data_IF_281460066588
#
_entry.id   IF_281460066588
#
_cell.length_a   1.000
_cell.length_b   1.000
_cell.length_c   1.000
_cell.angle_alpha   90.00
_cell.angle_beta   90.00
_cell.angle_gamma   90.00
#
_symmetry.space_group_name_H-M   'P 1'
#
loop_
_entity.id
_entity.type
_entity.pdbx_description
1 polymer ?
#
# COMPACT_ATOMS: atom_id res chain seq x y z
N UNK A 1 23.72 6.94 -60.31
CA UNK A 1 22.50 6.97 -59.79
C UNK A 1 22.05 6.72 -58.65
N UNK A 2 21.20 7.64 -58.60
CA UNK A 2 20.74 7.96 -57.04
C UNK A 2 21.04 6.89 -55.74
N UNK A 3 21.89 8.26 -54.97
CA UNK A 3 21.83 8.26 -53.85
C UNK A 3 20.48 7.97 -52.56
N UNK A 4 20.47 7.46 -51.66
CA UNK A 4 19.35 7.49 -51.15
C UNK A 4 19.42 8.04 -50.01
N UNK A 5 18.05 9.45 -49.58
CA UNK A 5 18.65 10.27 -48.48
C UNK A 5 17.91 9.84 -47.42
N UNK A 6 18.75 10.38 -46.03
CA UNK A 6 18.71 9.93 -44.43
C UNK A 6 17.38 11.21 -44.31
N UNK A 7 16.10 10.78 -43.92
CA UNK A 7 15.38 12.43 -43.51
C UNK A 7 15.80 11.98 -41.67
N UNK A 8 16.22 13.31 -41.29
CA UNK A 8 16.59 13.22 -39.78
C UNK A 8 15.20 14.73 -39.54
N UNK A 9 14.75 14.49 -38.83
CA UNK A 9 13.48 15.02 -38.11
C UNK A 9 14.32 15.96 -36.90
N UNK A 10 14.87 17.16 -37.87
CA UNK A 10 14.77 18.42 -36.67
C UNK A 10 13.71 18.96 -36.42
N UNK A 11 13.59 19.23 -34.74
CA UNK A 11 12.78 19.72 -34.16
C UNK A 11 13.38 20.47 -33.96
N UNK A 12 12.80 22.04 -34.36
CA UNK A 12 13.19 23.00 -33.83
C UNK A 12 12.76 23.97 -33.00
N UNK A 13 13.29 24.10 -31.58
CA UNK A 13 12.87 25.02 -30.84
C UNK A 13 13.69 26.38 -31.37
N UNK A 14 12.70 27.17 -31.15
CA UNK A 14 12.71 28.82 -31.36
C UNK A 14 13.35 29.40 -29.91
N UNK A 15 14.63 29.66 -29.96
CA UNK A 15 14.91 30.64 -29.09
C UNK A 15 14.59 31.93 -29.34
N UNK A 16 13.77 32.79 -28.30
CA UNK A 16 13.79 34.54 -28.19
C UNK A 16 15.18 35.01 -27.57
N UNK A 17 16.06 35.57 -27.83
CA UNK A 17 16.85 36.66 -27.31
C UNK A 17 16.26 37.37 -26.09
N UNK A 18 16.86 37.46 -25.07
CA UNK A 18 17.14 38.77 -24.58
C UNK A 18 18.70 38.79 -24.07
N UNK A 19 19.35 39.92 -24.75
CA UNK A 19 20.67 40.40 -24.97
C UNK A 19 21.88 40.47 -23.94
N UNK A 20 22.99 39.83 -24.22
CA UNK A 20 24.15 39.49 -23.77
C UNK A 20 24.75 40.50 -22.79
N UNK A 21 25.41 40.14 -22.14
CA UNK A 21 27.29 41.14 -22.08
C UNK A 21 27.88 40.23 -21.45
N UNK A 22 29.22 40.66 -22.52
CA UNK A 22 30.31 39.11 -22.24
C UNK A 22 30.94 39.09 -20.87
N UNK A 23 31.29 38.01 -20.74
CA UNK A 23 32.51 37.76 -19.88
C UNK A 23 33.42 38.06 -20.04
N UNK A 24 33.98 37.97 -18.04
CA UNK A 24 35.43 38.26 -18.04
C UNK A 24 36.21 37.13 -17.72
N UNK A 25 36.90 36.29 -17.78
CA UNK A 25 38.40 35.68 -17.51
C UNK A 25 38.07 35.49 -15.77
N UNK A 26 38.51 34.07 -15.09
CA UNK A 26 39.14 33.66 -13.97
C UNK A 26 39.90 34.61 -13.41
N UNK A 27 39.93 34.47 -11.94
CA UNK A 27 40.90 34.77 -11.08
C UNK A 27 39.73 33.53 -9.81
N UNK A 28 40.74 32.36 -9.34
CA UNK A 28 40.21 32.07 -8.25
C UNK A 28 40.37 32.49 -7.27
N UNK A 29 39.94 32.35 -6.22
CA UNK A 29 39.57 32.36 -4.94
C UNK A 29 38.76 31.38 -4.22
N UNK A 30 39.59 30.83 -3.64
CA UNK A 30 39.39 29.07 -2.62
C UNK A 30 38.29 30.10 -1.79
N UNK A 31 37.49 29.74 -1.39
CA UNK A 31 36.31 29.75 -0.06
C UNK A 31 35.94 28.52 0.33
N UNK A 32 36.39 28.28 0.69
CA UNK A 32 36.09 26.38 1.81
C UNK A 32 34.98 26.98 2.44
N UNK A 33 33.57 27.03 1.61
CA UNK A 33 32.37 27.43 2.54
C UNK A 33 32.10 26.15 4.02
N UNK A 34 32.80 26.52 5.26
CA UNK A 34 32.16 25.82 6.30
C UNK A 34 30.54 25.69 6.24
N UNK A 35 29.72 25.15 5.95
CA UNK A 35 28.36 24.42 5.92
C UNK A 35 28.46 23.85 7.13
N UNK A 36 28.32 24.17 8.47
CA UNK A 36 28.27 23.94 9.87
C UNK A 36 26.62 23.19 9.92
N UNK A 37 26.70 22.11 9.72
CA UNK A 37 25.29 21.10 10.34
C UNK A 37 24.95 21.49 11.37
N UNK A 38 23.51 22.51 11.24
CA UNK A 38 22.99 22.72 12.60
C UNK A 38 21.76 21.66 12.49
N UNK A 39 22.36 20.63 13.53
CA UNK A 39 21.24 19.85 14.33
C UNK A 39 20.64 20.41 14.95
N UNK A 40 18.94 20.39 14.78
CA UNK A 40 17.85 21.01 14.96
C UNK A 40 17.52 19.86 16.23
N UNK A 41 17.73 19.84 17.33
CA UNK A 41 17.26 19.06 18.15
C UNK A 41 16.04 19.69 19.01
N UNK A 42 15.07 18.63 17.83
CA UNK A 42 13.76 18.23 18.69
C UNK A 42 13.43 17.66 19.91
N UNK A 43 13.06 18.85 20.79
CA UNK A 43 12.82 18.40 22.22
C UNK A 43 11.15 17.69 22.24
N UNK A 44 11.56 16.34 22.06
CA UNK A 44 10.11 15.44 21.61
C UNK A 44 9.54 15.11 23.41
N UNK A 45 8.31 15.14 23.61
CA UNK A 45 8.22 15.15 24.87
C UNK A 45 8.38 13.33 24.81
N UNK A 46 8.75 12.90 25.92
CA UNK A 46 9.17 11.52 26.14
C UNK A 46 7.64 10.54 25.73
N UNK A 47 8.46 9.65 24.59
CA UNK A 47 7.17 8.71 24.08
C UNK A 47 7.15 8.05 24.83
N UNK A 48 6.06 7.89 25.65
CA UNK A 48 5.66 7.15 26.64
C UNK A 48 5.63 5.45 25.96
N UNK A 49 6.94 4.78 26.11
CA UNK A 49 7.16 3.48 25.23
C UNK A 49 6.41 2.52 26.21
N UNK A 50 4.98 2.25 25.30
CA UNK A 50 4.48 1.24 25.56
C UNK A 50 4.91 0.02 24.52
N UNK A 51 5.16 -1.36 25.43
CA UNK A 51 5.42 -2.53 24.23
C UNK A 51 3.93 -2.87 23.67
N UNK A 52 4.47 -2.68 22.38
CA UNK A 52 3.29 -3.19 21.65
C UNK A 52 3.14 -4.69 20.98
N UNK A 53 3.88 -5.44 21.43
CA UNK A 53 3.61 -7.09 21.37
C UNK A 53 2.28 -7.05 20.84
N UNK A 54 2.18 -7.91 19.62
CA UNK A 54 1.02 -8.03 18.62
C UNK A 54 -0.23 -8.22 19.54
N UNK A 55 -1.14 -8.36 19.62
CA UNK A 55 -2.19 -8.71 20.20
C UNK A 55 -3.62 -9.58 19.38
N UNK A 56 -4.10 -10.64 19.72
CA UNK A 56 -5.10 -11.47 18.95
C UNK A 56 -6.60 -11.08 19.63
N UNK A 57 -7.03 -10.80 18.80
CA UNK A 57 -8.59 -10.76 18.49
C UNK A 57 -9.22 -12.26 19.17
N UNK A 58 -10.01 -11.54 20.69
CA UNK A 58 -10.33 -13.10 21.62
C UNK A 58 -11.74 -13.05 20.77
N UNK A 59 -12.66 -12.19 20.73
CA UNK A 59 -14.21 -12.84 19.99
C UNK A 59 -14.05 -12.76 18.24
N UNK A 60 -14.05 -13.39 17.60
CA UNK A 60 -13.92 -14.01 15.96
C UNK A 60 -15.41 -13.84 15.74
N UNK A 61 -16.47 -13.95 16.67
CA UNK A 61 -17.81 -14.15 16.46
C UNK A 61 -18.41 -13.16 14.97
N UNK A 62 -17.91 -11.88 14.93
CA UNK A 62 -18.02 -10.73 13.96
C UNK A 62 -17.09 -11.48 12.77
N UNK A 63 -16.28 -11.93 12.58
CA UNK A 63 -14.99 -12.11 11.25
C UNK A 63 -16.09 -13.87 10.94
N UNK A 64 -16.67 -14.73 11.37
CA UNK A 64 -17.12 -15.66 10.82
C UNK A 64 -18.87 -15.28 10.53
N UNK A 65 -18.89 -14.28 11.14
CA UNK A 65 -20.57 -13.38 10.41
C UNK A 65 -19.92 -12.69 8.93
N UNK A 66 -18.83 -12.20 9.04
CA UNK A 66 -18.46 -11.51 7.87
C UNK A 66 -18.22 -12.50 6.84
N UNK A 67 -17.57 -13.63 7.14
CA UNK A 67 -17.16 -14.58 6.39
C UNK A 67 -17.98 -15.19 5.73
N UNK A 68 -19.41 -15.28 6.65
CA UNK A 68 -20.66 -15.67 5.55
C UNK A 68 -21.24 -15.29 4.70
N UNK A 69 -20.82 -13.57 5.26
CA UNK A 69 -21.41 -12.91 3.90
C UNK A 69 -20.51 -12.91 2.96
N UNK A 70 -19.13 -12.89 2.75
CA UNK A 70 -18.02 -12.93 1.80
C UNK A 70 -18.52 -14.46 1.07
N UNK A 71 -18.96 -15.47 1.56
CA UNK A 71 -19.44 -16.77 0.87
C UNK A 71 -20.11 -16.72 -0.25
N UNK A 72 -21.54 -15.84 0.15
CA UNK A 72 -22.31 -15.52 -0.64
C UNK A 72 -22.16 -14.65 -1.26
N UNK A 73 -21.33 -13.58 -1.51
CA UNK A 73 -20.50 -12.48 -2.50
C UNK A 73 -19.97 -13.39 -3.64
N UNK A 74 -18.80 -14.11 -3.42
CA UNK A 74 -17.94 -14.44 -3.88
C UNK A 74 -18.77 -15.79 -5.41
N UNK A 75 -19.75 -16.57 -4.34
CA UNK A 75 -20.78 -17.39 -4.39
C UNK A 75 -21.07 -16.48 -5.72
N UNK A 76 -22.06 -15.29 -6.00
CA UNK A 76 -22.05 -14.42 -6.91
C UNK A 76 -21.90 -13.98 -8.18
N UNK A 77 -20.37 -13.75 -7.94
CA UNK A 77 -19.40 -12.88 -8.31
C UNK A 77 -18.29 -14.15 -9.29
N UNK A 78 -18.81 -15.15 -9.13
CA UNK A 78 -18.17 -16.54 -9.73
C UNK A 78 -16.52 -16.43 -9.16
N UNK A 79 -16.36 -15.81 -8.01
CA UNK A 79 -14.72 -15.82 -7.64
C UNK A 79 -14.37 -16.94 -6.60
N UNK A 80 -13.36 -17.14 -6.37
CA UNK A 80 -12.56 -17.90 -5.56
C UNK A 80 -13.51 -18.48 -4.06
N UNK A 81 -14.61 -19.41 -4.15
CA UNK A 81 -15.16 -19.91 -2.74
C UNK A 81 -14.54 -21.05 -2.04
N UNK A 82 -13.70 -20.65 -1.80
CA UNK A 82 -12.65 -21.71 -0.83
C UNK A 82 -12.00 -20.91 0.02
N UNK A 83 -11.32 -19.61 -0.27
CA UNK A 83 -10.60 -18.95 0.97
C UNK A 83 -11.14 -17.19 0.40
N UNK A 84 -10.82 -16.38 1.12
CA UNK A 84 -10.85 -14.65 1.16
C UNK A 84 -10.29 -14.12 2.26
N UNK A 85 -9.81 -13.10 2.53
CA UNK A 85 -9.09 -11.77 3.47
C UNK A 85 -9.96 -11.13 3.96
N UNK A 86 -10.00 -11.08 5.22
CA UNK A 86 -11.08 -10.08 5.40
C UNK A 86 -10.02 -8.86 6.16
N UNK A 87 -10.25 -7.88 6.91
CA UNK A 87 -9.78 -6.74 6.98
C UNK A 87 -10.48 -5.95 7.96
N UNK A 88 -10.49 -6.36 9.38
CA UNK A 88 -11.30 -5.29 10.12
C UNK A 88 -10.42 -4.11 11.04
N UNK A 89 -10.64 -2.54 10.23
CA UNK A 89 -10.23 -1.73 10.95
C UNK A 89 -10.76 -0.81 12.11
N UNK A 90 -11.61 -1.45 12.51
CA UNK A 90 -12.15 -1.28 13.87
C UNK A 90 -11.25 -1.25 15.17
N UNK A 91 -10.35 -2.84 14.84
CA UNK A 91 -9.59 -2.81 15.77
C UNK A 91 -8.09 -1.89 15.62
N UNK A 92 -7.54 -1.41 16.42
CA UNK A 92 -6.13 -1.44 16.52
C UNK A 92 -5.14 -1.20 15.80
N UNK A 93 -4.14 -0.87 15.29
CA UNK A 93 -2.85 -0.71 14.35
C UNK A 93 -2.24 -2.20 15.00
N UNK A 94 -1.71 -2.67 16.17
CA UNK A 94 -1.50 -3.55 17.03
C UNK A 94 -2.31 -4.77 16.87
N UNK A 95 -3.42 -5.36 17.27
CA UNK A 95 -4.48 -5.92 17.23
C UNK A 95 -4.03 -6.82 15.51
N UNK A 96 -3.88 -7.87 15.41
CA UNK A 96 -4.06 -9.14 14.51
C UNK A 96 -5.18 -8.58 13.67
N UNK A 97 -5.37 -7.82 13.08
CA UNK A 97 -6.42 -7.90 12.19
C UNK A 97 -6.91 -7.73 10.85
N UNK A 98 -5.99 -8.67 9.94
CA UNK A 98 -6.13 -9.55 9.13
C UNK A 98 -6.78 -10.78 8.98
N UNK A 99 -7.16 -11.62 8.53
CA UNK A 99 -7.57 -13.00 8.67
C UNK A 99 -7.83 -13.44 7.29
N UNK A 100 -6.80 -14.32 7.08
CA UNK A 100 -7.15 -15.93 6.02
C UNK A 100 -8.04 -16.78 6.32
N UNK A 101 -9.13 -16.55 5.53
CA UNK A 101 -10.35 -17.39 6.01
C UNK A 101 -10.93 -18.47 4.65
N UNK A 102 -10.80 -19.57 5.35
CA UNK A 102 -11.33 -20.34 4.89
C UNK A 102 -12.49 -20.75 4.71
N UNK A 103 -13.08 -20.28 3.32
CA UNK A 103 -14.81 -20.55 3.30
C UNK A 103 -15.22 -21.84 3.02
N UNK A 104 -14.73 -22.78 2.87
CA UNK A 104 -14.84 -24.18 2.68
C UNK A 104 -15.44 -24.90 3.75
N UNK A 105 -14.09 -24.79 5.32
CA UNK A 105 -14.04 -25.02 6.30
C UNK A 105 -14.64 -24.33 7.64
N UNK A 106 -15.15 -23.28 7.33
CA UNK A 106 -15.31 -21.92 8.20
C UNK A 106 -14.87 -21.86 9.22
N UNK A 107 -13.38 -21.52 8.84
CA UNK A 107 -12.37 -21.09 10.19
C UNK A 107 -11.01 -19.96 9.82
N UNK A 108 -10.47 -19.66 10.61
CA UNK A 108 -9.54 -18.25 10.02
C UNK A 108 -8.49 -19.32 9.93
N UNK A 109 -7.82 -19.02 9.11
CA UNK A 109 -6.28 -19.91 8.76
C UNK A 109 -4.88 -19.07 9.14
N UNK A 110 -5.27 -18.19 9.17
CA UNK A 110 -4.00 -17.29 9.67
C UNK A 110 -4.37 -15.77 9.67
N UNK A 111 -3.54 -15.03 10.90
CA UNK A 111 -4.17 -13.49 11.36
C UNK A 111 -2.46 -13.02 11.11
N UNK A 112 -2.96 -11.58 11.06
CA UNK A 112 -1.41 -10.83 10.69
C UNK A 112 -1.90 -8.96 11.10
N UNK A 113 -0.98 -8.28 11.64
CA UNK A 113 -1.19 -6.93 11.50
C UNK A 113 -1.16 -6.68 10.14
N UNK A 114 -1.58 -5.57 9.97
CA UNK A 114 -1.98 -4.23 8.80
C UNK A 114 -1.80 -3.31 9.25
N UNK A 115 -0.85 -2.09 8.31
CA UNK A 115 -0.77 -0.90 8.40
C UNK A 115 -2.30 -0.33 6.99
N UNK A 116 -2.45 0.94 7.94
CA UNK A 116 -3.63 1.26 7.21
C UNK A 116 -2.60 2.72 6.37
N UNK A 117 -3.12 3.54 5.86
CA UNK A 117 -3.30 4.87 5.16
C UNK A 117 -3.33 6.03 6.75
N UNK A 118 -2.27 7.01 6.26
CA UNK A 118 -1.63 8.14 7.09
C UNK A 118 -2.78 9.31 6.74
N UNK A 119 -3.92 9.08 5.71
CA UNK A 119 -4.68 10.38 5.79
C UNK A 119 -5.47 10.23 6.35
N UNK A 120 -5.84 11.80 6.55
CA UNK A 120 -7.58 12.16 7.16
C UNK A 120 -6.89 12.50 8.98
N UNK A 121 -5.13 12.20 9.39
CA UNK A 121 -5.11 12.53 10.68
C UNK A 121 -5.27 10.69 11.08
N UNK A 122 -5.37 9.80 9.99
CA UNK A 122 -5.73 8.32 10.78
C UNK A 122 -4.21 8.10 11.85
N UNK A 123 -4.24 7.21 12.84
CA UNK A 123 -3.64 7.25 14.04
C UNK A 123 -3.69 5.50 14.28
N UNK A 124 -2.87 5.26 15.94
CA UNK A 124 -2.68 3.95 16.30
C UNK A 124 -4.22 2.96 16.34
N UNK A 125 -5.36 4.18 16.69
CA UNK A 125 -6.65 3.43 17.25
C UNK A 125 -7.30 4.54 16.43
N UNK A 126 -7.18 4.96 15.68
CA UNK A 126 -8.38 5.52 14.76
C UNK A 126 -8.06 5.19 13.29
N UNK A 127 -8.94 5.12 12.70
CA UNK A 127 -8.86 5.01 10.82
C UNK A 127 -9.60 5.99 9.87
N UNK A 128 -9.31 6.61 9.35
CA UNK A 128 -9.72 7.19 8.70
C UNK A 128 -9.66 7.26 7.22
N UNK A 129 -11.23 6.91 6.32
CA UNK A 129 -11.60 6.49 5.02
C UNK A 129 -12.03 7.28 4.23
N UNK A 130 -11.19 7.06 2.93
CA UNK A 130 -11.47 8.16 1.82
C UNK A 130 -11.05 7.08 0.31
N UNK A 131 -12.07 7.65 -0.58
CA UNK A 131 -11.52 6.93 -2.15
C UNK A 131 -11.32 7.94 -2.70
N UNK A 132 -11.01 9.51 -2.37
CA UNK A 132 -10.65 10.12 -3.17
C UNK A 132 -8.78 9.89 -3.39
N UNK A 133 -8.52 10.55 -4.88
CA UNK A 133 -7.34 10.70 -5.10
C UNK A 133 -6.51 11.41 -4.47
N UNK A 134 -5.11 11.04 -4.03
CA UNK A 134 -3.99 12.09 -3.24
C UNK A 134 -4.39 12.26 -1.27
N UNK A 135 -5.60 11.23 -1.08
CA UNK A 135 -6.22 11.57 0.16
C UNK A 135 -5.52 10.98 1.14
N UNK A 136 -4.47 9.75 0.90
CA UNK A 136 -3.21 9.08 1.99
C UNK A 136 -4.35 8.38 2.58
N UNK A 137 -5.81 8.30 2.49
CA UNK A 137 -6.55 7.50 3.56
C UNK A 137 -6.87 5.93 2.87
N UNK A 138 -6.97 4.77 3.93
CA UNK A 138 -7.22 3.38 3.32
C UNK A 138 -9.07 3.74 2.74
N UNK A 139 -9.81 2.72 2.05
CA UNK A 139 -10.44 2.25 1.64
C UNK A 139 -11.31 1.58 1.92
N UNK A 140 -12.78 1.38 2.52
CA UNK A 140 -13.64 0.56 3.21
C UNK A 140 -14.15 -0.24 1.58
N UNK A 141 -14.96 -1.56 2.19
CA UNK A 141 -15.41 -2.21 1.28
C UNK A 141 -14.71 -3.76 0.16
N UNK A 142 -14.92 -4.09 -0.58
CA UNK A 142 -14.47 -5.28 -1.50
C UNK A 142 -13.74 -5.26 -2.35
N UNK A 143 -12.76 -5.67 -2.63
CA UNK A 143 -11.87 -5.59 -3.76
C UNK A 143 -11.55 -6.83 -4.30
N UNK A 144 -11.15 -6.71 -5.62
CA UNK A 144 -10.54 -7.99 -6.37
C UNK A 144 -9.42 -7.83 -6.05
N UNK A 145 -8.36 -8.98 -5.48
CA UNK A 145 -7.01 -8.74 -5.98
C UNK A 145 -6.71 -8.83 -7.17
N UNK A 146 -5.72 -8.28 -7.93
CA UNK A 146 -5.60 -7.93 -9.45
C UNK A 146 -4.34 -8.71 -9.93
N UNK A 147 -3.17 -8.41 -10.98
CA UNK A 147 -2.04 -8.74 -11.33
C UNK A 147 -1.19 -8.63 -10.16
N UNK A 148 -0.17 -9.58 -10.07
CA UNK A 148 1.29 -9.19 -9.73
C UNK A 148 2.14 -8.84 -10.33
N UNK A 149 2.63 -7.78 -9.39
CA UNK A 149 3.89 -6.99 -10.04
C UNK A 149 4.67 -6.80 -9.39
N UNK A 150 6.15 -6.14 -9.93
CA UNK A 150 7.22 -5.76 -9.18
C UNK A 150 6.85 -4.98 -8.18
N UNK A 151 7.67 -4.99 -7.05
CA UNK A 151 7.49 -3.72 -5.93
C UNK A 151 9.29 -3.88 -5.63
N UNK A 152 9.01 -2.17 -5.03
CA UNK A 152 10.87 -1.57 -4.58
C UNK A 152 10.67 -2.04 -3.58
N UNK A 153 9.64 -2.59 -2.72
CA UNK A 153 9.54 -2.70 -0.84
C UNK A 153 9.30 -4.32 -1.22
N UNK A 154 9.94 -4.57 0.19
CA UNK A 154 9.76 -6.03 1.07
C UNK A 154 9.68 -7.00 0.32
N UNK A 155 8.93 -7.97 -0.01
CA UNK A 155 9.26 -9.43 -0.98
C UNK A 155 9.29 -9.02 -2.21
N UNK A 156 9.44 -7.84 -2.69
CA UNK A 156 9.67 -7.12 -4.34
C UNK A 156 8.39 -7.54 -5.30
N UNK A 157 6.94 -7.96 -4.69
CA UNK A 157 6.29 -7.85 -5.76
C UNK A 157 4.70 -7.31 -4.39
N UNK A 158 4.03 -6.76 -5.41
CA UNK A 158 2.81 -6.25 -4.85
C UNK A 158 1.47 -7.43 -5.78
N UNK A 159 0.23 -7.18 -5.13
CA UNK A 159 -1.04 -7.38 -6.11
C UNK A 159 -1.93 -5.60 -6.08
N UNK A 160 -2.33 -5.68 -7.16
CA UNK A 160 -2.41 -4.56 -7.91
C UNK A 160 -4.06 -4.58 -7.33
N UNK A 161 -4.84 -3.75 -6.79
CA UNK A 161 -5.91 -3.79 -6.06
C UNK A 161 -6.96 -3.20 -6.91
N UNK A 162 -8.27 -3.60 -6.97
CA UNK A 162 -9.67 -3.43 -8.00
C UNK A 162 -10.56 -3.32 -6.70
N UNK A 163 -11.44 -2.28 -6.17
CA UNK A 163 -12.47 -2.08 -6.07
C UNK A 163 -13.82 -2.51 -6.33
N UNK A 164 -14.75 -2.84 -5.73
CA UNK A 164 -16.10 -3.50 -6.11
C UNK A 164 -17.05 -3.10 -6.01
N UNK A 165 -16.87 -1.65 -5.17
CA UNK A 165 -17.82 -0.46 -4.25
C UNK A 165 -17.54 0.73 -4.93
N UNK A 166 -18.87 1.85 -4.30
CA UNK A 166 -18.70 2.98 -4.70
C UNK A 166 -17.94 3.65 -3.66
N UNK A 167 -17.34 3.09 -2.62
CA UNK A 167 -16.32 3.60 -1.13
C UNK A 167 -14.79 3.27 -1.69
N UNK A 168 -14.58 1.98 -2.80
CA UNK A 168 -13.38 1.90 -3.26
C UNK A 168 -13.25 2.01 -4.40
N UNK A 169 -14.02 2.47 -5.18
CA UNK A 169 -13.78 2.20 -6.90
C UNK A 169 -12.77 2.99 -7.79
N UNK A 170 -12.39 3.90 -6.90
CA UNK A 170 -10.91 4.07 -7.26
C UNK A 170 -9.92 3.75 -6.98
N UNK A 171 -9.71 2.52 -6.20
CA UNK A 171 -8.29 1.98 -5.75
C UNK A 171 -7.47 1.22 -7.16
N UNK A 172 -7.36 1.06 -7.65
CA UNK A 172 -6.71 0.90 -8.82
C UNK A 172 -6.14 2.39 -9.28
N UNK A 173 -6.88 3.17 -10.05
CA UNK A 173 -6.56 4.89 -10.32
C UNK A 173 -5.72 5.32 -8.96
N UNK A 174 -5.81 5.62 -7.85
CA UNK A 174 -5.40 5.35 -6.93
C UNK A 174 -4.00 4.78 -6.26
N UNK A 175 -3.95 3.72 -7.42
CA UNK A 175 -2.45 2.91 -6.95
C UNK A 175 -2.34 1.90 -5.69
N UNK A 176 -3.43 1.74 -5.00
CA UNK A 176 -3.79 0.92 -4.18
C UNK A 176 -3.21 -0.44 -4.62
N UNK A 177 -1.91 -1.19 -3.64
CA UNK A 177 -1.91 -2.14 -4.17
C UNK A 177 -1.94 -3.31 -2.70
N UNK A 178 -1.76 -4.73 -2.38
CA UNK A 178 -1.82 -5.36 -1.29
C UNK A 178 0.19 -5.60 -1.59
N UNK A 179 0.49 -5.15 -0.42
CA UNK A 179 2.23 -5.50 -0.66
C UNK A 179 2.35 -5.73 0.96
N UNK A 180 4.32 -5.94 0.94
CA UNK A 180 4.72 -6.03 2.02
C UNK A 180 6.04 -4.77 2.48
N UNK A 181 6.25 -4.44 3.45
CA UNK A 181 7.62 -3.48 3.93
C UNK A 181 8.27 -4.13 4.75
N UNK A 182 9.82 -4.18 3.91
CA UNK A 182 10.88 -4.63 4.71
C UNK A 182 10.85 -4.36 6.28
N UNK A 183 10.33 -3.50 6.99
CA UNK A 183 10.08 -2.85 8.37
C UNK A 183 9.25 -2.93 9.10
N UNK A 184 7.93 -3.49 7.81
CA UNK A 184 6.90 -4.20 8.55
C UNK A 184 7.15 -5.41 9.47
N UNK A 185 7.35 -5.33 10.46
CA UNK A 185 8.02 -6.80 11.26
C UNK A 185 6.38 -7.56 11.33
N UNK A 186 6.09 -8.90 11.63
CA UNK A 186 5.09 -9.19 12.09
C UNK A 186 4.68 -8.71 12.75
N UNK A 187 5.18 -8.44 14.24
CA UNK A 187 4.71 -7.34 15.84
C UNK A 187 5.12 -6.16 15.70
N UNK A 188 5.25 -5.20 14.42
CA UNK A 188 5.66 -3.98 14.47
C UNK A 188 5.35 -3.28 12.99
N UNK A 189 3.91 -2.95 12.89
CA UNK A 189 3.45 -2.37 11.29
C UNK A 189 3.71 -0.59 11.46
N UNK A 190 3.17 -0.01 10.49
CA UNK A 190 3.63 1.14 10.50
C UNK A 190 2.60 1.57 9.73
N UNK A 191 2.15 3.32 10.34
CA UNK A 191 1.07 4.04 9.93
C UNK A 191 1.91 4.86 8.85
N UNK A 192 3.07 4.91 8.32
CA UNK A 192 3.05 5.44 6.82
C UNK A 192 2.42 5.53 5.31
N UNK A 193 2.00 4.34 5.46
CA UNK A 193 1.12 4.04 4.02
C UNK A 193 0.14 5.50 3.39
N UNK A 194 -0.07 5.21 2.45
CA UNK A 194 -0.93 6.40 1.44
C UNK A 194 -2.05 5.79 1.03
N UNK A 195 -2.35 4.47 1.41
CA UNK A 195 -3.72 3.99 1.64
C UNK A 195 -3.76 2.80 1.43
N UNK A 196 -2.65 2.06 0.86
CA UNK A 196 -2.29 0.42 0.55
C UNK A 196 -2.35 -0.12 1.81
N UNK A 197 -2.74 -1.52 1.69
CA UNK A 197 -3.12 -2.32 2.72
C UNK A 197 -1.37 -3.26 3.19
N UNK A 198 -1.01 -3.29 4.13
CA UNK A 198 0.64 -3.19 4.01
C UNK A 198 0.53 -4.35 5.31
N UNK A 199 2.06 -5.15 4.87
CA UNK A 199 1.81 -6.61 5.87
C UNK A 199 3.19 -6.80 5.87
N UNK A 200 3.46 -8.31 7.06
CA UNK A 200 4.98 -8.36 7.17
C UNK A 200 5.31 -9.46 6.09
N UNK A 201 6.55 -9.28 5.78
CA UNK A 201 7.21 -10.45 4.15
C UNK A 201 6.61 -11.53 4.17
N UNK A 202 6.56 -12.21 6.00
CA UNK A 202 6.09 -13.85 5.56
C UNK A 202 4.77 -14.07 5.58
N UNK A 203 3.59 -13.08 5.53
CA UNK A 203 2.40 -13.10 5.59
C UNK A 203 2.06 -12.51 3.97
N UNK A 204 2.99 -11.80 3.38
CA UNK A 204 3.02 -11.60 2.04
C UNK A 204 3.23 -12.94 1.32
N UNK A 205 4.20 -13.47 1.52
CA UNK A 205 4.77 -14.84 0.68
C UNK A 205 3.73 -15.42 1.25
N UNK A 206 3.20 -15.97 2.13
CA UNK A 206 2.19 -16.61 2.36
C UNK A 206 0.70 -16.63 1.83
N UNK A 207 0.61 -15.25 1.50
CA UNK A 207 -0.70 -14.90 0.72
C UNK A 207 -0.46 -15.08 -0.64
N UNK A 208 0.77 -14.98 -1.56
CA UNK A 208 1.81 -14.75 -3.27
C UNK A 208 1.21 -16.52 -3.05
N UNK A 209 1.78 -17.79 -2.24
CA UNK A 209 1.61 -19.41 -2.10
C UNK A 209 -0.08 -19.37 -2.90
N UNK A 210 -0.39 -18.93 -1.65
CA UNK A 210 -2.35 -18.92 -1.59
C UNK A 210 -3.04 -18.49 -2.89
N UNK A 211 -2.49 -17.66 -3.63
CA UNK A 211 -3.20 -16.82 -5.02
C UNK A 211 -2.60 -17.70 -6.31
N UNK A 212 -1.54 -18.13 -6.43
CA UNK A 212 -0.48 -19.21 -7.39
C UNK A 212 -0.98 -20.21 -7.08
N UNK A 213 -1.88 -21.11 -5.74
CA UNK A 213 -2.34 -22.05 -5.57
C UNK A 213 -4.01 -22.29 -6.15
N UNK A 214 -4.51 -20.90 -6.47
CA UNK A 214 -6.25 -20.68 -6.81
C UNK A 214 -7.24 -20.60 -8.61
N UNK A 215 -5.17 -21.76 -8.88
CA UNK A 215 -6.00 -21.77 -10.27
C UNK A 215 -6.53 -20.60 -11.41
N UNK A 216 -6.16 -19.34 -11.08
CA UNK A 216 -6.24 -17.75 -11.50
C UNK A 216 -7.73 -17.61 -11.10
N UNK A 217 -8.25 -17.97 -10.10
CA UNK A 217 -9.80 -17.65 -9.39
C UNK A 217 -9.22 -16.47 -8.69
N UNK A 218 -10.66 -15.20 -9.27
CA UNK A 218 -10.39 -13.96 -8.48
C UNK A 218 -10.31 -14.15 -7.50
N UNK A 219 -9.49 -13.46 -6.28
CA UNK A 219 -9.96 -13.81 -4.91
C UNK A 219 -10.30 -12.40 -4.20
N UNK A 220 -11.44 -12.39 -3.28
CA UNK A 220 -11.55 -11.81 -2.53
C UNK A 220 -11.05 -11.23 -1.47
N UNK A 221 -10.61 -10.09 -0.86
CA UNK A 221 -10.24 -9.03 -0.08
C UNK A 221 -11.32 -7.99 0.44
N UNK A 222 -11.86 -8.11 1.47
CA UNK A 222 -12.39 -7.15 2.31
C UNK A 222 -12.66 -5.91 2.97
N UNK A 223 -12.07 -5.15 3.23
CA UNK A 223 -12.12 -4.20 4.14
C UNK A 223 -13.11 -3.83 5.00
N UNK A 224 -13.36 -3.78 5.99
CA UNK A 224 -14.19 -2.84 6.79
C UNK A 224 -13.96 -2.67 8.37
N UNK A 225 -15.23 -2.08 9.29
CA UNK A 225 -14.94 -1.74 10.39
C UNK A 225 -16.22 -1.53 11.12
#
# INVERSE_FOLDING_TARGET
MKRKLFYILSICFIMSACDGKAAPTSQETNIIADTQEKQVEYAGEPIKERPRVATEVKDVTGIHKKAAEAKKFVKQKGMNTDWCILIDFSYNLYTKRMFIYDLKNDKILETALVSHGAGGGSDIDNVFFSNVEGSGCSSLGKYRIGIRSYSNWGVHFHYKMHGLESTNSNAYKRLIVLHSYEYAYCDNPTTASLGCPVVCDDMMNYIDKKIKASDNKKILLWIFD
#
